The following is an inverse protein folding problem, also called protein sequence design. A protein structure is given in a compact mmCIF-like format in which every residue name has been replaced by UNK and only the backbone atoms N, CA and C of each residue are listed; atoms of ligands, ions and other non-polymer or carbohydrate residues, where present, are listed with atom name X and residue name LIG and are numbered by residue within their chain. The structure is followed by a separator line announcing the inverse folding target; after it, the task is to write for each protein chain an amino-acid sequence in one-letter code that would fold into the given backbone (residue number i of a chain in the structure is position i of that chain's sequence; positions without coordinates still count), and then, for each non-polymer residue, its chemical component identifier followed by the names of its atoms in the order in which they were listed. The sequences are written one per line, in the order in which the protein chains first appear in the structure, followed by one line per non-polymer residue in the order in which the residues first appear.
data_IF_850729422903
#
_entry.id   IF_850729422903
#
_cell.length_a   1.000
_cell.length_b   1.000
_cell.length_c   1.000
_cell.angle_alpha   90.00
_cell.angle_beta   90.00
_cell.angle_gamma   90.00
#
_symmetry.space_group_name_H-M   'P 1'
#
loop_
_entity.id
_entity.type
_entity.pdbx_description
1 polymer ?
#
# COMPACT_ATOMS: atom_id res chain seq x y z
N UNK A 1 5.63 -13.08 14.38
CA UNK A 1 6.44 -14.03 13.55
C UNK A 1 7.43 -15.13 13.68
N UNK A 2 8.02 -14.77 14.37
CA UNK A 2 9.42 -15.77 15.06
C UNK A 2 8.78 -17.53 14.80
N UNK A 3 7.46 -17.82 15.72
CA UNK A 3 6.72 -19.22 15.75
C UNK A 3 7.26 -20.00 14.55
N UNK A 4 5.80 -18.95 13.28
CA UNK A 4 5.77 -18.96 11.86
C UNK A 4 7.01 -19.11 10.89
N UNK A 5 8.30 -18.73 11.52
CA UNK A 5 9.30 -18.58 10.84
C UNK A 5 9.62 -20.03 11.14
N UNK A 6 9.47 -20.65 12.76
CA UNK A 6 10.19 -22.07 13.16
C UNK A 6 9.72 -23.26 12.72
N UNK A 7 8.25 -22.92 12.52
CA UNK A 7 7.32 -23.94 12.09
C UNK A 7 7.61 -24.61 10.28
N UNK A 8 7.62 -23.00 9.51
CA UNK A 8 8.20 -22.98 8.15
C UNK A 8 9.67 -23.79 8.29
N UNK A 9 10.95 -23.71 8.46
CA UNK A 9 11.50 -24.21 8.91
C UNK A 9 11.76 -25.73 8.84
N UNK A 10 10.92 -26.46 10.25
CA UNK A 10 10.26 -27.58 10.08
C UNK A 10 10.07 -28.13 9.36
N UNK A 11 8.93 -27.68 8.33
CA UNK A 11 8.05 -28.28 7.60
C UNK A 11 8.71 -28.74 6.17
N UNK A 12 9.59 -27.33 6.02
CA UNK A 12 10.88 -27.41 4.70
C UNK A 12 11.76 -28.69 5.43
N UNK A 13 12.15 -28.85 6.19
CA UNK A 13 12.93 -30.22 6.77
C UNK A 13 12.34 -31.20 6.05
N UNK A 14 10.62 -31.93 6.57
CA UNK A 14 10.36 -32.64 6.41
C UNK A 14 10.20 -32.75 4.50
N UNK A 15 10.00 -31.65 4.35
CA UNK A 15 9.94 -31.78 2.71
C UNK A 15 10.95 -31.92 2.17
N UNK A 16 11.89 -31.84 2.57
CA UNK A 16 13.60 -32.40 2.16
C UNK A 16 13.65 -33.76 2.32
N UNK A 17 13.86 -34.18 3.15
CA UNK A 17 13.42 -35.17 3.78
C UNK A 17 12.80 -37.04 2.99
N UNK A 18 11.20 -36.23 2.80
CA UNK A 18 10.31 -36.77 1.70
C UNK A 18 10.85 -36.60 -0.11
N UNK A 19 11.23 -35.27 -0.46
CA UNK A 19 12.13 -35.38 -1.29
C UNK A 19 13.61 -36.75 -1.76
N UNK A 20 14.21 -36.88 -0.41
CA UNK A 20 15.24 -37.53 -0.32
C UNK A 20 15.05 -38.98 -0.65
N UNK A 21 13.78 -39.56 -0.29
CA UNK A 21 13.24 -40.40 0.08
C UNK A 21 12.58 -41.31 -1.15
N UNK A 22 11.71 -40.20 -1.77
CA UNK A 22 10.95 -40.10 -2.75
C UNK A 22 11.44 -39.80 -4.30
N UNK A 23 12.20 -39.50 -4.46
CA UNK A 23 13.02 -38.99 -5.79
C UNK A 23 14.47 -39.29 -5.67
N UNK A 24 15.06 -39.26 -4.54
CA UNK A 24 15.99 -39.60 -4.39
C UNK A 24 17.40 -38.74 -4.26
N UNK A 25 18.20 -38.36 -3.09
CA UNK A 25 19.23 -37.30 -2.95
C UNK A 25 19.88 -36.87 -3.99
N UNK A 26 20.47 -35.79 -4.30
CA UNK A 26 20.99 -35.00 -5.40
C UNK A 26 20.42 -35.88 -7.29
N UNK A 27 19.07 -36.32 -6.99
CA UNK A 27 18.32 -36.19 -8.06
C UNK A 27 16.96 -34.91 -8.42
N UNK A 28 17.15 -34.43 -7.61
CA UNK A 28 16.30 -32.98 -7.74
C UNK A 28 17.27 -32.03 -7.51
N UNK A 29 16.18 -31.00 -8.08
CA UNK A 29 16.90 -29.22 -7.54
C UNK A 29 15.82 -28.82 -6.77
N UNK A 30 15.79 -28.03 -5.83
CA UNK A 30 14.68 -27.12 -5.01
C UNK A 30 15.25 -25.44 -5.35
N UNK A 31 14.55 -24.70 -5.80
CA UNK A 31 14.63 -22.98 -6.05
C UNK A 31 13.41 -22.48 -4.70
N UNK A 32 14.60 -22.53 -3.89
CA UNK A 32 13.51 -21.68 -2.43
C UNK A 32 13.57 -20.50 -2.82
N UNK A 33 12.01 -19.35 -2.93
CA UNK A 33 12.30 -17.77 -3.30
C UNK A 33 11.16 -17.37 -2.26
N UNK A 34 11.17 -15.74 -2.19
CA UNK A 34 10.09 -15.23 -1.78
C UNK A 34 9.77 -13.91 -3.27
N UNK A 35 8.24 -13.78 -2.94
CA UNK A 35 7.57 -12.97 -4.10
C UNK A 35 7.38 -11.73 -3.63
N UNK A 36 8.27 -10.99 -2.07
CA UNK A 36 8.30 -10.52 -1.64
C UNK A 36 8.95 -10.29 0.23
N UNK A 37 9.46 -9.23 0.56
CA UNK A 37 9.83 -8.94 2.04
C UNK A 37 8.43 -8.82 2.48
N UNK A 38 9.15 -8.38 4.10
CA UNK A 38 8.17 -8.53 5.00
C UNK A 38 8.39 -6.42 6.01
N UNK A 39 7.59 -5.99 5.88
CA UNK A 39 7.48 -4.54 6.80
C UNK A 39 7.86 -5.08 7.62
N UNK A 40 8.55 -3.82 8.82
CA UNK A 40 8.69 -4.32 9.60
C UNK A 40 7.17 -3.20 10.93
N UNK A 41 7.56 -3.58 11.92
CA UNK A 41 6.37 -2.67 13.16
C UNK A 41 7.01 -0.99 12.74
N UNK A 42 6.17 -0.56 12.99
CA UNK A 42 6.47 0.73 12.93
C UNK A 42 7.08 1.24 14.11
N UNK A 43 6.73 0.78 15.17
CA UNK A 43 7.65 1.08 16.72
C UNK A 43 9.19 0.54 16.24
N UNK A 44 9.40 -0.07 15.76
CA UNK A 44 10.69 -1.02 15.17
C UNK A 44 11.65 -0.25 13.89
N UNK A 45 10.60 0.51 12.75
CA UNK A 45 11.15 0.84 11.77
C UNK A 45 11.52 2.70 12.32
N UNK A 46 10.60 3.42 13.06
CA UNK A 46 10.35 4.95 13.00
C UNK A 46 9.46 4.99 11.85
N UNK A 47 8.99 3.73 10.55
CA UNK A 47 8.26 4.20 10.07
C UNK A 47 7.00 4.43 10.22
N UNK A 48 5.97 5.70 9.87
CA UNK A 48 4.93 6.30 9.84
C UNK A 48 3.94 4.94 9.25
N UNK A 49 2.61 4.63 10.47
CA UNK A 49 1.44 3.94 9.33
C UNK A 49 0.36 4.73 9.57
N UNK A 50 -0.11 4.66 8.31
CA UNK A 50 -1.61 5.20 7.73
C UNK A 50 -2.14 3.42 7.03
N UNK A 51 -3.54 3.36 7.81
CA UNK A 51 -4.38 2.61 7.16
C UNK A 51 -5.07 3.21 6.25
N UNK A 52 -5.09 2.30 5.16
CA UNK A 52 -6.15 2.30 4.09
C UNK A 52 -7.67 2.85 4.49
N UNK A 53 -8.30 2.55 5.87
CA UNK A 53 -9.46 2.63 6.56
C UNK A 53 -9.52 4.53 6.95
N UNK A 54 -8.45 4.60 7.64
CA UNK A 54 -9.03 5.75 8.00
C UNK A 54 -8.55 7.55 6.78
N UNK A 55 -8.04 7.09 5.43
CA UNK A 55 -7.55 7.71 4.51
C UNK A 55 -9.18 7.71 3.68
N UNK A 56 -9.57 6.39 3.54
CA UNK A 56 -10.89 6.30 2.65
C UNK A 56 -11.78 7.22 3.55
N UNK A 57 -11.88 7.50 4.93
CA UNK A 57 -13.02 8.44 5.87
C UNK A 57 -12.31 9.68 5.34
N UNK A 58 -11.19 10.20 5.68
CA UNK A 58 -11.23 11.46 4.86
C UNK A 58 -11.05 11.87 4.04
N UNK A 59 -11.05 10.85 2.66
CA UNK A 59 -11.19 11.06 1.44
C UNK A 59 -12.87 11.66 0.68
N UNK A 60 -13.72 10.59 1.91
CA UNK A 60 -14.67 10.70 1.75
C UNK A 60 -15.69 11.90 2.54
N UNK A 61 -14.77 12.01 3.59
CA UNK A 61 -15.21 13.78 4.22
C UNK A 61 -14.87 15.01 3.65
N UNK A 62 -13.71 14.95 2.81
CA UNK A 62 -13.02 15.68 2.00
C UNK A 62 -14.14 16.27 0.28
N UNK A 63 -14.38 15.08 0.11
CA UNK A 63 -15.39 14.73 -1.52
C UNK A 63 -16.61 13.97 -0.77
N UNK A 64 -17.15 15.41 -0.21
CA UNK A 64 -19.21 14.71 0.09
C UNK A 64 -19.94 14.49 -1.43
N UNK A 65 -20.29 13.20 -1.59
CA UNK A 65 -21.11 13.07 -2.82
C UNK A 65 -22.35 11.93 -2.36
N UNK A 66 -23.32 12.00 -3.03
CA UNK A 66 -24.68 11.46 -3.01
C UNK A 66 -24.21 9.85 -3.24
N UNK A 67 -23.36 9.40 -4.56
CA UNK A 67 -22.84 8.17 -4.25
C UNK A 67 -21.08 8.32 -4.26
N UNK A 68 -21.09 7.10 -3.88
CA UNK A 68 -19.40 6.47 -3.37
C UNK A 68 -18.48 7.09 -4.51
N UNK A 69 -17.84 7.91 -4.92
CA UNK A 69 -16.53 8.51 -5.60
C UNK A 69 -15.61 7.41 -5.65
N UNK A 70 -15.24 6.99 -4.33
CA UNK A 70 -13.77 6.33 -3.46
C UNK A 70 -14.11 4.80 -3.61
N UNK A 71 -14.55 4.00 -4.88
CA UNK A 71 -15.10 2.58 -4.96
C UNK A 71 -13.90 1.76 -3.89
N UNK A 72 -12.26 1.82 -4.19
CA UNK A 72 -11.58 1.26 -2.95
C UNK A 72 -10.41 2.10 -2.48
N UNK A 73 -9.89 2.42 -1.26
CA UNK A 73 -8.83 3.20 -1.13
C UNK A 73 -8.07 1.38 -0.47
N UNK A 74 -6.50 1.30 -1.22
CA UNK A 74 -5.36 0.34 -0.91
C UNK A 74 -4.07 1.11 -0.49
N UNK A 75 -3.32 0.10 0.06
CA UNK A 75 -2.09 0.38 0.56
C UNK A 75 -0.96 1.42 -0.97
N UNK A 76 -1.30 1.02 -2.38
CA UNK A 76 -1.18 1.49 -3.60
C UNK A 76 -1.17 2.31 -3.99
N UNK A 77 -3.07 2.40 -3.99
CA UNK A 77 -3.87 2.49 -5.00
C UNK A 77 -5.11 2.86 -4.53
N UNK A 78 -5.51 4.29 -4.91
CA UNK A 78 -6.76 4.57 -4.82
C UNK A 78 -7.74 4.32 -6.08
N UNK A 79 -9.17 3.52 -5.63
CA UNK A 79 -9.76 3.60 -7.11
C UNK A 79 -11.12 4.45 -7.06
N UNK A 80 -11.33 5.20 -8.42
CA UNK A 80 -12.19 6.24 -8.46
C UNK A 80 -13.24 5.18 -9.18
N UNK A 81 -14.62 5.74 -8.68
CA UNK A 81 -15.68 5.37 -9.61
C UNK A 81 -16.07 6.65 -10.18
N UNK A 82 -15.36 6.80 -11.55
CA UNK A 82 -15.28 7.53 -12.46
C UNK A 82 -16.94 8.77 -13.09
N UNK A 83 -17.54 7.76 -12.70
CA UNK A 83 -19.45 8.38 -12.71
C UNK A 83 -19.50 9.51 -11.80
N UNK A 84 -19.40 8.76 -10.78
CA UNK A 84 -19.78 9.29 -9.23
C UNK A 84 -18.98 10.69 -9.62
N UNK A 85 -17.83 10.53 -9.38
CA UNK A 85 -16.74 11.46 -9.34
C UNK A 85 -17.19 12.54 -10.54
N UNK A 86 -17.06 12.70 -11.40
CA UNK A 86 -17.63 13.62 -12.50
C UNK A 86 -19.34 14.18 -12.21
N UNK A 87 -20.57 13.27 -11.73
CA UNK A 87 -21.42 13.73 -11.08
C UNK A 87 -21.25 14.49 -10.39
N UNK A 88 -20.45 14.56 -9.19
CA UNK A 88 -20.05 15.50 -8.37
C UNK A 88 -19.48 16.59 -8.40
N UNK A 89 -18.67 16.97 -9.82
CA UNK A 89 -18.24 17.95 -10.14
C UNK A 89 -16.10 17.67 -10.02
N UNK A 90 -16.25 17.14 -9.75
CA UNK A 90 -14.41 16.92 -8.53
C UNK A 90 -13.62 16.09 -10.18
N UNK A 91 -12.70 16.69 -9.83
CA UNK A 91 -11.44 15.73 -11.08
C UNK A 91 -10.24 14.96 -10.39
N UNK A 92 -9.63 14.10 -10.67
CA UNK A 92 -8.37 12.92 -10.40
C UNK A 92 -7.59 14.41 -9.97
N UNK A 93 -7.88 15.15 -11.07
CA UNK A 93 -6.61 15.97 -10.45
C UNK A 93 -6.51 16.63 -9.03
N UNK A 94 -7.72 17.23 -8.69
CA UNK A 94 -8.21 18.44 -7.37
C UNK A 94 -8.09 17.12 -5.86
N UNK A 95 -8.38 16.13 -6.44
CA UNK A 95 -8.24 14.47 -5.35
C UNK A 95 -6.93 14.65 -5.12
N UNK A 96 -5.76 14.69 -6.09
CA UNK A 96 -4.78 13.98 -6.45
C UNK A 96 -3.82 14.93 -5.11
N UNK A 97 -4.58 16.31 -5.47
CA UNK A 97 -3.61 18.04 -4.95
C UNK A 97 -3.45 17.70 -3.50
N UNK A 98 -5.29 17.00 -2.89
CA UNK A 98 -5.54 17.08 -2.24
C UNK A 98 -4.94 16.07 -0.91
N UNK A 99 -4.59 14.99 -1.57
CA UNK A 99 -3.77 14.14 -1.29
C UNK A 99 -2.24 14.12 -1.00
N UNK A 100 -1.73 14.93 -1.89
CA UNK A 100 -0.57 15.53 -2.03
C UNK A 100 -0.34 16.69 -0.73
N UNK A 101 -1.59 16.85 -0.16
CA UNK A 101 -1.25 17.71 1.04
C UNK A 101 -1.60 17.12 2.65
N UNK A 102 -2.04 15.79 1.86
CA UNK A 102 -2.33 14.72 3.19
C UNK A 102 -1.31 14.62 4.49
N UNK A 103 -1.44 15.01 5.82
CA UNK A 103 -0.50 15.11 6.82
C UNK A 103 -0.39 13.57 7.20
N UNK A 104 0.54 13.25 8.09
CA UNK A 104 0.53 12.84 9.12
C UNK A 104 -0.38 12.77 10.24
N UNK A 105 -0.71 13.87 10.69
CA UNK A 105 -1.43 14.25 11.56
C UNK A 105 -2.85 14.01 11.25
N UNK A 106 -3.24 14.35 9.68
CA UNK A 106 -4.74 13.74 9.66
C UNK A 106 -3.92 11.91 9.99
N UNK A 107 -3.55 11.30 9.00
CA UNK A 107 -3.74 10.15 8.35
C UNK A 107 -3.50 9.14 10.00
N UNK A 108 -3.12 9.50 11.23
CA UNK A 108 -2.41 8.78 12.13
C UNK A 108 -3.73 8.33 12.87
N UNK A 109 -3.14 6.88 13.10
CA UNK A 109 -4.15 6.05 14.04
C UNK A 109 -4.72 6.27 15.30
N UNK A 110 -5.26 6.65 15.46
CA UNK A 110 -5.52 7.41 16.74
C UNK A 110 -5.69 8.98 16.75
N UNK A 111 -5.38 9.63 15.35
CA UNK A 111 -5.71 10.88 15.60
C UNK A 111 -4.36 11.54 15.85
N UNK A 112 -4.27 12.94 15.71
CA UNK A 112 -3.05 14.26 15.37
C UNK A 112 -2.26 13.63 16.69
N UNK A 113 -2.75 13.52 18.12
CA UNK A 113 -2.25 13.31 19.35
C UNK A 113 -1.49 12.09 19.12
N UNK A 114 -1.37 11.30 18.60
CA UNK A 114 -0.53 9.69 18.31
C UNK A 114 0.42 10.39 17.82
N UNK A 115 0.60 11.33 16.79
CA UNK A 115 2.06 12.39 16.49
C UNK A 115 2.40 12.97 16.96
N UNK A 116 3.97 13.23 16.84
CA UNK A 116 5.07 14.25 18.30
C UNK A 116 4.70 15.28 17.28
N UNK A 117 4.60 16.57 17.94
CA UNK A 117 3.91 17.78 17.55
C UNK A 117 4.25 18.45 16.44
N UNK A 118 5.71 18.66 15.87
CA UNK A 118 6.69 18.69 15.06
C UNK A 118 6.56 18.07 13.14
N UNK A 119 6.03 16.81 13.99
CA UNK A 119 5.81 15.52 12.89
C UNK A 119 4.38 15.73 11.97
N UNK A 120 3.45 16.53 13.00
CA UNK A 120 1.85 16.42 12.46
C UNK A 120 1.63 17.13 11.00
N UNK A 121 2.00 18.26 10.56
CA UNK A 121 2.20 18.76 9.45
C UNK A 121 3.27 18.25 8.14
N UNK A 122 3.80 16.89 8.55
CA UNK A 122 4.77 16.10 7.33
C UNK A 122 3.44 15.88 6.34
N UNK A 123 4.33 16.19 5.41
CA UNK A 123 3.30 15.40 4.09
C UNK A 123 3.24 13.79 4.26
N UNK A 124 2.35 13.50 4.54
CA UNK A 124 2.77 11.86 4.23
C UNK A 124 2.96 11.61 2.66
N UNK A 125 2.53 11.80 1.62
CA UNK A 125 2.58 11.07 0.34
C UNK A 125 3.84 11.87 -0.47
N UNK A 126 4.80 11.76 -1.01
CA UNK A 126 5.86 11.93 -1.86
C UNK A 126 5.61 12.36 -2.92
N UNK A 127 4.32 11.48 -3.74
CA UNK A 127 4.10 11.55 -4.97
C UNK A 127 2.30 11.10 -4.77
N UNK A 128 1.62 11.43 -6.00
CA UNK A 128 0.37 11.10 -6.44
C UNK A 128 -0.14 11.30 -7.92
N UNK A 129 0.19 10.19 -8.04
CA UNK A 129 0.23 10.35 -9.95
C UNK A 129 -1.43 9.96 -10.34
N UNK A 130 -2.10 10.61 -11.24
CA UNK A 130 -3.47 10.26 -11.71
C UNK A 130 -3.34 9.21 -13.00
N UNK A 131 -3.90 8.50 -13.05
CA UNK A 131 -3.40 7.27 -14.10
C UNK A 131 -3.18 7.66 -15.18
N UNK A 132 -3.99 8.80 -16.00
CA UNK A 132 -3.78 9.52 -17.09
C UNK A 132 -2.63 10.32 -17.16
N UNK A 133 -2.14 11.16 -16.37
CA UNK A 133 -0.58 10.75 -16.25
C UNK A 133 0.57 10.28 -16.56
N UNK A 134 0.45 9.67 -16.55
CA UNK A 134 1.45 8.41 -16.63
C UNK A 134 1.64 8.40 -17.95
N UNK A 135 1.30 8.65 -18.75
CA UNK A 135 1.44 8.25 -20.30
C UNK A 135 2.84 9.67 -20.41
N UNK A 136 1.97 11.13 -19.89
CA UNK A 136 2.95 11.86 -20.00
C UNK A 136 3.90 12.13 -19.48
N UNK A 137 4.69 11.16 -18.24
CA UNK A 137 5.35 11.99 -17.21
C UNK A 137 6.87 11.10 -18.45
N UNK A 138 7.81 12.14 -18.84
CA UNK A 138 9.01 12.14 -19.49
C UNK A 138 10.06 11.20 -19.47
N UNK A 139 10.27 10.48 -17.78
CA UNK A 139 10.75 9.35 -17.81
C UNK A 139 10.60 8.22 -17.51
N UNK A 140 8.79 8.07 -18.61
CA UNK A 140 8.14 6.53 -18.99
C UNK A 140 7.91 6.67 -20.54
N UNK A 141 8.85 6.41 -21.11
CA UNK A 141 8.68 6.23 -22.65
C UNK A 141 7.60 4.91 -23.05
N UNK A 142 7.54 4.02 -22.19
CA UNK A 142 7.02 2.91 -22.64
C UNK A 142 5.64 2.66 -22.08
N UNK A 143 5.00 3.80 -21.14
CA UNK A 143 4.04 4.20 -20.71
C UNK A 143 2.94 5.19 -22.21
N UNK A 144 3.46 5.15 -23.05
CA UNK A 144 3.12 6.45 -24.09
C UNK A 144 2.37 5.53 -24.72
N UNK A 145 2.22 3.67 -24.97
CA UNK A 145 1.14 3.17 -26.13
C UNK A 145 -0.16 2.74 -25.62
#
# INVERSE_FOLDING_TARGET
MGDTLRWQDAALGDFVRFLDREVGRGRYVLVLTADHGAQFDPKVSGAFQVTPRELQADLEAAFPSDRRVFAAVRTSQIYLNEDAMRASGYTAEEIARWLLAYTQGQGAPGGPEAIPAGERDEPFFSAVIPTDMLPRLPCLPEART
#
